data_IF_235509616093
#
_entry.id   IF_235509616093
#
_cell.length_a   1.000
_cell.length_b   1.000
_cell.length_c   1.000
_cell.angle_alpha   90.00
_cell.angle_beta   90.00
_cell.angle_gamma   90.00
#
_symmetry.space_group_name_H-M   'P 1'
#
loop_
_entity.id
_entity.type
_entity.pdbx_description
1 polymer ?
#
# COMPACT_ATOMS: atom_id res chain seq x y z
N UNK A 1 -8.52 17.83 12.26
CA UNK A 1 -7.28 16.79 12.62
C UNK A 1 -6.86 16.77 11.40
N UNK A 2 -5.81 16.99 11.03
CA UNK A 2 -5.34 16.71 9.55
C UNK A 2 -3.60 15.74 9.60
N UNK A 3 -4.17 14.48 10.06
CA UNK A 3 -2.81 13.60 10.41
C UNK A 3 -3.60 12.45 8.55
N UNK A 4 -2.06 12.29 8.25
CA UNK A 4 -1.90 11.36 7.42
C UNK A 4 -1.80 9.74 8.23
N UNK A 5 -2.68 9.35 7.66
CA UNK A 5 -2.96 7.99 7.87
C UNK A 5 -1.48 6.98 8.31
N UNK A 6 -1.09 6.33 8.93
CA UNK A 6 -0.14 5.57 9.01
C UNK A 6 -0.58 4.03 8.80
N UNK A 7 1.11 3.84 7.71
CA UNK A 7 0.91 2.38 7.01
C UNK A 7 0.63 1.49 8.17
N UNK A 8 0.06 0.63 8.30
CA UNK A 8 0.19 -0.72 9.96
C UNK A 8 0.91 -1.81 9.39
N UNK A 9 1.92 -2.21 8.35
CA UNK A 9 2.60 -2.87 7.52
C UNK A 9 3.39 -2.50 6.85
N UNK A 10 4.85 -2.84 6.90
CA UNK A 10 5.37 -3.13 6.02
C UNK A 10 5.53 -3.76 4.65
N UNK A 11 5.23 -2.84 3.51
CA UNK A 11 5.08 -4.04 2.21
C UNK A 11 6.22 -4.66 1.94
N UNK A 12 7.43 -5.08 2.32
CA UNK A 12 8.38 -5.62 2.43
C UNK A 12 8.62 -6.53 3.21
N UNK A 13 8.19 -6.81 4.59
CA UNK A 13 8.50 -7.28 5.83
C UNK A 13 7.32 -7.78 6.70
N UNK A 14 6.14 -7.06 6.42
CA UNK A 14 4.95 -7.56 6.88
C UNK A 14 4.92 -6.55 8.80
N UNK A 15 6.27 -6.25 9.02
CA UNK A 15 6.56 -5.67 10.34
C UNK A 15 5.78 -4.26 10.74
N UNK A 16 5.66 -3.92 11.54
CA UNK A 16 4.58 -3.15 12.05
C UNK A 16 4.97 -1.47 12.49
N UNK A 17 6.58 -1.54 13.21
CA UNK A 17 7.31 -0.72 13.42
C UNK A 17 7.42 0.04 12.67
N UNK A 18 6.89 1.00 11.40
CA UNK A 18 6.81 1.94 10.88
C UNK A 18 7.11 3.68 11.33
N UNK A 19 7.56 4.35 10.50
CA UNK A 19 7.57 5.76 11.22
C UNK A 19 8.61 6.66 9.86
N UNK A 20 7.67 7.77 10.36
CA UNK A 20 7.83 9.10 9.08
C UNK A 20 9.21 9.28 9.05
N UNK A 21 9.90 9.47 7.49
CA UNK A 21 11.31 9.20 7.47
C UNK A 21 11.65 10.93 6.43
N UNK A 22 12.51 11.28 7.37
CA UNK A 22 12.50 12.63 6.66
C UNK A 22 14.40 12.70 5.82
N UNK A 23 14.77 12.55 5.02
CA UNK A 23 15.80 12.36 4.45
C UNK A 23 16.74 13.84 4.60
N UNK A 24 18.14 13.48 5.03
CA UNK A 24 19.25 14.61 5.21
C UNK A 24 18.98 15.29 4.35
N UNK A 25 19.74 16.72 4.20
CA UNK A 25 19.69 17.61 3.22
C UNK A 25 20.63 17.36 2.23
N UNK A 26 21.47 16.42 2.91
CA UNK A 26 22.84 16.23 2.00
C UNK A 26 23.05 14.25 1.48
N UNK A 27 21.25 13.79 1.55
CA UNK A 27 21.20 12.31 1.35
C UNK A 27 20.83 12.68 -0.55
N UNK A 28 21.59 11.54 -1.32
CA UNK A 28 21.06 11.99 -2.78
C UNK A 28 19.53 10.60 -2.58
N UNK A 29 18.85 10.43 -1.57
CA UNK A 29 17.66 9.83 -1.82
C UNK A 29 16.48 11.38 -1.69
N UNK A 30 16.30 11.79 -2.87
CA UNK A 30 15.24 12.89 -2.98
C UNK A 30 13.69 11.97 -3.06
N UNK A 31 13.08 11.83 -1.50
CA UNK A 31 11.42 11.09 -0.98
C UNK A 31 10.85 12.26 -0.15
N UNK A 32 9.75 12.54 -0.42
CA UNK A 32 8.93 13.46 0.51
C UNK A 32 7.39 12.19 1.01
N UNK A 33 7.17 12.45 1.89
CA UNK A 33 6.07 11.81 2.86
C UNK A 33 6.54 10.25 2.62
N UNK A 34 8.62 10.15 3.12
CA UNK A 34 8.73 8.55 3.10
C UNK A 34 8.48 7.90 4.59
N UNK A 35 8.47 6.94 4.87
CA UNK A 35 7.95 5.74 5.99
C UNK A 35 9.50 5.12 5.89
N UNK A 36 10.01 4.87 6.71
CA UNK A 36 11.65 4.04 7.14
C UNK A 36 10.82 2.84 8.45
N UNK A 37 10.48 1.46 7.70
CA UNK A 37 10.58 0.49 8.72
C UNK A 37 11.89 -0.25 9.56
N UNK A 38 11.49 0.31 10.80
CA UNK A 38 12.61 -0.66 11.99
C UNK A 38 13.05 -1.67 11.99
N UNK A 39 12.55 -3.00 11.24
CA UNK A 39 12.72 -4.18 11.27
C UNK A 39 13.49 -4.68 9.82
N UNK A 40 13.14 -3.76 8.81
CA UNK A 40 14.11 -4.11 7.85
C UNK A 40 14.67 -2.93 6.80
N UNK A 41 14.80 -2.11 7.85
CA UNK A 41 15.76 -0.77 7.51
C UNK A 41 15.25 -0.21 6.07
N UNK A 42 14.46 -0.46 5.59
CA UNK A 42 13.66 0.01 4.14
C UNK A 42 13.25 1.21 4.48
N UNK A 43 12.94 2.10 3.40
CA UNK A 43 12.54 3.61 3.17
C UNK A 43 11.75 3.23 1.86
N UNK A 44 10.57 3.93 2.18
CA UNK A 44 9.43 3.46 1.30
C UNK A 44 7.96 4.96 1.27
N UNK A 45 7.28 5.25 0.13
CA UNK A 45 6.87 6.34 0.22
C UNK A 45 5.66 5.66 -0.21
N UNK A 46 4.47 5.84 -0.15
CA UNK A 46 2.88 5.87 -0.55
C UNK A 46 2.41 7.40 -1.18
N UNK A 47 1.52 6.61 -2.02
CA UNK A 47 0.78 7.76 -2.95
C UNK A 47 -0.41 7.49 -3.27
N UNK A 48 -1.00 8.49 -2.60
CA UNK A 48 -3.12 7.94 -3.09
C UNK A 48 -3.41 8.41 -4.70
N UNK A 49 -3.53 7.26 -5.23
CA UNK A 49 -3.78 7.99 -6.87
C UNK A 49 -5.23 8.03 -7.43
N UNK A 50 -6.19 7.55 -6.18
CA UNK A 50 -7.73 8.03 -6.57
C UNK A 50 -8.38 6.10 -6.50
N UNK A 51 -9.52 5.80 -6.57
CA UNK A 51 -10.20 4.72 -6.80
C UNK A 51 -10.25 4.20 -8.57
N UNK A 52 -10.33 2.72 -8.05
CA UNK A 52 -10.45 2.14 -8.97
C UNK A 52 -11.84 2.11 -9.44
N UNK A 53 -11.79 1.22 -10.19
CA UNK A 53 -13.31 1.18 -10.94
C UNK A 53 -13.86 0.00 -10.38
N UNK A 54 -15.57 -0.43 -10.27
CA UNK A 54 -15.50 -1.23 -9.72
C UNK A 54 -15.38 -2.54 -10.51
N UNK A 55 -14.74 -3.55 -9.93
CA UNK A 55 -14.07 -5.07 -10.83
C UNK A 55 -15.77 -5.41 -11.49
N UNK A 56 -15.76 -5.72 -12.51
CA UNK A 56 -16.81 -6.19 -13.37
C UNK A 56 -16.36 -7.80 -13.45
N UNK A 57 -16.57 -8.28 -12.05
CA UNK A 57 -17.01 -9.95 -11.86
C UNK A 57 -18.16 -10.55 -13.01
N UNK A 58 -17.74 -10.95 -14.11
CA UNK A 58 -18.71 -11.81 -14.82
C UNK A 58 -19.03 -12.50 -14.29
N UNK A 59 -20.88 -12.50 -14.25
CA UNK A 59 -22.09 -13.89 -13.52
C UNK A 59 -21.05 -14.75 -13.92
N UNK A 60 -21.20 -16.09 -13.14
CA UNK A 60 -20.85 -16.88 -13.17
C UNK A 60 -21.82 -17.72 -14.45
N UNK A 61 -21.53 -18.57 -15.11
CA UNK A 61 -21.62 -19.38 -16.63
C UNK A 61 -23.17 -20.19 -15.66
N UNK A 62 -24.42 -19.90 -15.85
CA UNK A 62 -25.82 -20.34 -15.16
C UNK A 62 -25.79 -21.69 -16.13
N UNK A 63 -25.78 -22.56 -15.31
CA UNK A 63 -25.74 -24.31 -15.72
C UNK A 63 -27.16 -24.42 -15.47
N UNK A 64 -27.74 -24.22 -17.52
CA UNK A 64 -28.86 -24.87 -17.15
C UNK A 64 -28.92 -26.27 -16.52
N UNK A 65 -30.07 -26.48 -16.20
CA UNK A 65 -31.16 -28.35 -16.00
C UNK A 65 -29.72 -29.25 -16.51
N UNK A 66 -29.32 -30.16 -16.39
CA UNK A 66 -28.66 -30.90 -17.35
C UNK A 66 -29.87 -32.44 -17.55
N UNK A 67 -30.16 -32.42 -18.82
CA UNK A 67 -31.44 -33.50 -18.78
C UNK A 67 -31.18 -34.79 -18.58
N UNK A 68 -31.58 -35.42 -17.99
CA UNK A 68 -31.35 -37.27 -17.21
C UNK A 68 -31.16 -37.91 -17.75
#
# INVERSE_FOLDING_TARGET
MSGRVVPYLCPYCGGEDIRPYAPEPDSDVEIKGGWHCADCTRVFAVKYHGMAAAPVYAAPPTTGPQPE
#
